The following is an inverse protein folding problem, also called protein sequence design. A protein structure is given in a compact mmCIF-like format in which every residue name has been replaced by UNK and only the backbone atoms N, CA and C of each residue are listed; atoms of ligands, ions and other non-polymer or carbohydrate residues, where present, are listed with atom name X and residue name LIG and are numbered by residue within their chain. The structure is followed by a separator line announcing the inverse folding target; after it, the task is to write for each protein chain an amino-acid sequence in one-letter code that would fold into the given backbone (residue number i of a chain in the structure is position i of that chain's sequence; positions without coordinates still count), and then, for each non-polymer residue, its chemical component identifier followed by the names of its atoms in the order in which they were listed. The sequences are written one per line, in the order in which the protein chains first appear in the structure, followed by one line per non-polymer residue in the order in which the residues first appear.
data_IF_984748904832
#
_entry.id   IF_984748904832
#
_cell.length_a   1.000
_cell.length_b   1.000
_cell.length_c   1.000
_cell.angle_alpha   90.00
_cell.angle_beta   90.00
_cell.angle_gamma   90.00
#
_symmetry.space_group_name_H-M   'P 1'
#
loop_
_entity.id
_entity.type
_entity.pdbx_description
1 polymer ?
#
# COMPACT_ATOMS: atom_id res chain seq x y z
N UNK A 1 9.72 -8.74 -21.72
CA UNK A 1 9.60 -9.54 -20.33
C UNK A 1 10.82 -9.32 -19.48
N UNK A 2 10.01 -8.64 -18.08
CA UNK A 2 10.83 -8.76 -16.96
C UNK A 2 11.72 -10.43 -16.70
N UNK A 3 13.16 -10.40 -16.25
CA UNK A 3 13.47 -11.91 -16.15
C UNK A 3 12.90 -12.31 -14.86
N UNK A 4 13.26 -13.60 -14.93
CA UNK A 4 12.51 -13.79 -13.54
C UNK A 4 13.22 -13.90 -12.41
N UNK A 5 14.33 -13.40 -12.56
CA UNK A 5 15.49 -12.90 -10.95
C UNK A 5 15.11 -11.41 -10.83
N UNK A 6 14.54 -10.59 -11.52
CA UNK A 6 13.94 -9.31 -11.81
C UNK A 6 12.45 -9.43 -10.67
N UNK A 7 11.57 -10.22 -11.45
CA UNK A 7 10.31 -10.40 -10.77
C UNK A 7 10.50 -11.48 -9.26
N UNK A 8 11.40 -12.14 -8.65
CA UNK A 8 11.78 -12.39 -7.43
C UNK A 8 12.06 -11.51 -6.93
N UNK A 9 13.18 -10.08 -6.89
CA UNK A 9 13.84 -9.45 -6.41
C UNK A 9 12.08 -8.24 -6.16
N UNK A 10 11.75 -8.05 -7.29
CA UNK A 10 10.53 -7.30 -6.96
C UNK A 10 9.32 -7.71 -5.98
N UNK A 11 9.22 -8.72 -6.18
CA UNK A 11 8.38 -9.45 -4.87
C UNK A 11 8.50 -9.57 -3.74
N UNK A 12 10.60 -9.50 -3.09
CA UNK A 12 10.96 -9.73 -2.00
C UNK A 12 11.06 -7.96 -1.99
N UNK A 13 10.56 -6.94 -2.63
CA UNK A 13 10.51 -5.82 -2.08
C UNK A 13 9.16 -5.41 -1.27
N UNK A 14 7.95 -5.71 -2.28
CA UNK A 14 6.66 -6.06 -1.89
C UNK A 14 6.97 -6.75 -0.27
N UNK A 15 7.32 -7.43 -0.21
CA UNK A 15 7.43 -8.38 1.18
C UNK A 15 7.83 -7.46 2.20
N UNK A 16 9.02 -6.87 1.38
CA UNK A 16 9.40 -5.93 3.10
C UNK A 16 8.64 -4.69 3.22
N UNK A 17 7.96 -4.17 1.95
CA UNK A 17 7.10 -3.29 2.08
C UNK A 17 6.30 -3.79 3.23
N UNK A 18 5.24 -4.89 3.20
CA UNK A 18 4.47 -4.97 4.02
C UNK A 18 5.00 -5.67 5.45
N UNK A 19 6.21 -5.49 5.64
CA UNK A 19 6.76 -5.87 6.79
C UNK A 19 6.79 -4.61 7.62
N UNK A 20 7.25 -3.61 6.74
CA UNK A 20 7.20 -2.15 7.10
C UNK A 20 6.17 -1.57 7.68
N UNK A 21 4.88 -1.76 6.81
CA UNK A 21 3.40 -1.30 7.05
C UNK A 21 3.03 -2.18 8.76
N UNK A 22 3.60 -3.22 8.72
CA UNK A 22 2.40 -4.71 9.38
C UNK A 22 3.22 -3.03 11.18
N UNK A 23 4.33 -3.32 11.20
CA UNK A 23 4.13 -2.31 11.95
C UNK A 23 3.65 -0.72 12.57
N UNK A 24 3.42 -0.43 11.09
CA UNK A 24 3.02 0.79 11.22
C UNK A 24 1.84 1.50 11.68
N UNK A 25 0.93 0.39 12.13
CA UNK A 25 -0.15 0.88 12.32
C UNK A 25 -0.21 1.03 13.79
N UNK A 26 0.88 0.61 14.35
CA UNK A 26 0.78 0.96 15.68
C UNK A 26 1.02 2.40 15.73
N UNK A 27 1.95 2.94 15.07
CA UNK A 27 2.74 4.17 14.85
C UNK A 27 1.50 5.07 14.29
N UNK A 28 0.51 4.77 13.03
CA UNK A 28 -0.54 5.34 13.30
C UNK A 28 -1.89 5.68 13.98
N UNK A 29 -1.95 4.63 15.02
CA UNK A 29 -2.74 5.26 16.00
C UNK A 29 -2.00 6.57 17.09
N UNK A 30 -1.42 5.72 17.89
CA UNK A 30 -0.16 6.44 18.76
C UNK A 30 -0.11 8.26 18.39
N UNK A 31 0.18 7.99 17.05
CA UNK A 31 0.77 9.45 15.94
C UNK A 31 -0.65 10.47 15.88
N UNK A 32 -1.94 9.23 15.13
CA UNK A 32 -3.10 9.92 14.95
C UNK A 32 -3.47 10.90 15.96
N UNK A 33 -3.61 9.67 17.66
CA UNK A 33 -4.33 10.58 18.67
C UNK A 33 -3.68 11.07 19.13
N UNK A 34 -2.20 11.60 19.10
CA UNK A 34 -1.22 12.73 19.82
C UNK A 34 -1.62 13.84 18.76
N UNK A 35 -1.44 13.81 17.45
CA UNK A 35 -1.48 15.42 16.80
C UNK A 35 -2.66 15.35 15.68
N UNK A 36 -3.89 14.71 16.23
CA UNK A 36 -4.78 14.16 14.95
C UNK A 36 -4.24 13.94 13.36
N UNK A 37 -5.22 13.43 13.25
CA UNK A 37 -5.22 12.23 11.49
C UNK A 37 -4.53 13.19 10.53
N UNK A 38 -5.34 14.19 10.05
CA UNK A 38 -4.66 15.27 9.12
C UNK A 38 -3.27 15.96 9.02
N UNK A 39 -2.99 16.35 10.55
CA UNK A 39 -1.83 16.34 11.05
C UNK A 39 -0.81 15.35 10.68
N UNK A 40 -1.01 14.81 11.13
CA UNK A 40 0.12 13.09 11.68
C UNK A 40 0.56 12.96 9.65
N UNK A 41 -0.88 12.68 8.80
CA UNK A 41 -0.71 12.37 7.68
C UNK A 41 0.10 13.34 6.45
N UNK A 42 0.07 14.47 6.92
CA UNK A 42 0.55 15.92 5.88
C UNK A 42 2.21 15.80 6.62
N UNK A 43 2.28 15.63 8.28
CA UNK A 43 3.87 15.84 8.55
C UNK A 43 4.28 14.69 7.85
N UNK A 44 4.59 13.45 8.13
CA UNK A 44 4.74 12.36 7.81
C UNK A 44 5.08 12.32 6.12
N UNK A 45 4.12 12.62 4.99
CA UNK A 45 4.22 12.76 4.12
C UNK A 45 5.37 14.00 3.55
N UNK A 46 5.58 14.98 4.55
CA UNK A 46 6.29 16.04 3.86
C UNK A 46 7.78 15.73 4.19
N UNK A 47 7.37 15.04 5.50
CA UNK A 47 9.30 14.14 6.22
C UNK A 47 9.85 12.97 4.96
N UNK A 48 8.54 12.08 4.71
CA UNK A 48 8.90 11.08 3.38
C UNK A 48 9.50 11.89 2.25
N UNK A 49 9.23 12.80 1.89
CA UNK A 49 9.47 14.16 0.78
C UNK A 49 10.62 14.51 0.76
N UNK A 50 11.12 15.01 1.76
CA UNK A 50 12.72 15.55 2.63
C UNK A 50 13.52 14.59 2.19
N UNK A 51 13.03 13.58 3.45
CA UNK A 51 13.80 12.35 3.07
C UNK A 51 14.44 11.54 1.95
N UNK A 52 13.54 11.55 1.26
CA UNK A 52 13.91 10.97 -0.37
C UNK A 52 14.69 11.92 -1.00
N UNK A 53 14.52 13.44 -1.10
CA UNK A 53 15.77 14.09 -1.79
C UNK A 53 17.18 13.55 -1.78
N UNK A 54 17.67 13.34 -0.54
CA UNK A 54 19.15 13.10 -0.32
C UNK A 54 19.38 11.97 -0.81
N UNK A 55 18.25 10.59 -0.50
CA UNK A 55 18.78 9.42 -0.98
C UNK A 55 18.35 9.37 -2.91
N UNK A 56 18.05 10.26 -3.12
CA UNK A 56 18.05 10.52 -5.01
C UNK A 56 19.34 10.77 -5.24
N UNK A 57 19.77 12.12 -4.61
CA UNK A 57 21.33 12.41 -5.02
C UNK A 57 22.16 10.97 -4.41
N UNK A 58 22.17 10.49 -3.62
CA UNK A 58 23.33 9.40 -3.10
C UNK A 58 23.01 8.10 -4.25
N UNK A 59 21.83 7.62 -5.00
CA UNK A 59 21.87 6.79 -5.68
C UNK A 59 22.01 7.73 -6.98
N UNK A 60 21.66 8.93 -7.43
CA UNK A 60 23.16 8.71 -8.73
C UNK A 60 24.55 8.73 -8.62
N UNK A 61 24.97 9.45 -7.48
CA UNK A 61 26.27 9.37 -7.38
C UNK A 61 26.76 7.86 -7.28
N UNK A 62 25.69 7.12 -6.81
CA UNK A 62 26.51 5.69 -6.87
C UNK A 62 26.53 4.95 -8.39
N UNK A 63 25.78 5.24 -9.14
CA UNK A 63 25.57 4.62 -10.43
C UNK A 63 24.12 4.00 -10.46
N UNK A 64 23.55 4.17 -9.52
CA UNK A 64 21.85 3.42 -9.32
C UNK A 64 20.64 3.95 -9.62
N UNK A 65 20.83 4.92 -9.78
CA UNK A 65 19.85 5.84 -9.96
C UNK A 65 19.34 5.56 -11.73
N UNK A 66 17.82 5.03 -12.00
CA UNK A 66 17.44 5.47 -13.59
C UNK A 66 18.20 6.16 -13.99
N UNK A 67 18.45 6.52 -15.59
CA UNK A 67 18.81 7.53 -16.51
C UNK A 67 17.83 8.77 -15.93
N UNK A 68 18.28 10.00 -15.60
CA UNK A 68 17.50 10.83 -15.08
C UNK A 68 16.57 11.55 -16.78
N UNK A 69 15.24 12.23 -16.25
CA UNK A 69 14.46 12.34 -17.66
C UNK A 69 15.09 13.48 -18.26
N UNK A 70 15.69 12.99 -19.12
CA UNK A 70 16.46 14.14 -20.56
C UNK A 70 15.29 14.81 -21.50
N UNK A 71 14.32 13.64 -22.03
CA UNK A 71 13.14 14.27 -23.06
C UNK A 71 12.18 15.32 -21.79
N UNK A 72 11.87 16.45 -22.13
CA UNK A 72 10.62 17.17 -22.12
C UNK A 72 9.29 16.02 -21.81
N UNK A 73 9.27 15.09 -22.66
CA UNK A 73 8.26 13.91 -22.37
C UNK A 73 8.10 13.10 -21.09
N UNK A 74 9.28 12.75 -21.24
CA UNK A 74 9.86 11.79 -19.69
C UNK A 74 9.63 12.71 -18.16
N UNK A 75 10.02 13.91 -18.15
CA UNK A 75 9.68 14.61 -16.96
C UNK A 75 8.41 14.90 -17.11
N UNK A 76 7.26 15.70 -18.15
CA UNK A 76 6.16 15.13 -18.15
C UNK A 76 5.69 14.14 -17.27
N UNK A 77 5.94 12.77 -18.17
CA UNK A 77 5.44 11.21 -17.51
C UNK A 77 5.57 11.49 -16.10
N UNK A 78 7.17 11.73 -15.66
CA UNK A 78 7.18 11.65 -14.47
C UNK A 78 6.47 12.38 -13.09
N UNK A 79 6.44 13.63 -13.71
CA UNK A 79 5.58 14.42 -12.78
C UNK A 79 4.06 14.20 -12.73
N UNK A 80 3.66 13.95 -13.94
CA UNK A 80 2.06 13.60 -13.80
C UNK A 80 2.12 12.27 -12.81
N UNK A 81 2.88 11.08 -13.38
CA UNK A 81 2.57 9.97 -12.11
C UNK A 81 2.81 10.60 -10.90
N UNK A 82 3.98 11.26 -10.49
CA UNK A 82 4.10 11.30 -9.09
C UNK A 82 2.81 12.35 -8.55
N UNK A 83 1.93 12.90 -9.30
CA UNK A 83 0.73 14.00 -9.06
C UNK A 83 -0.29 13.17 -9.00
N UNK A 84 -0.29 12.35 -10.03
CA UNK A 84 -1.77 11.61 -9.70
C UNK A 84 -1.41 9.89 -8.42
N UNK A 85 -0.17 9.60 -8.24
CA UNK A 85 0.02 8.99 -6.90
C UNK A 85 -0.48 9.49 -5.80
N UNK A 86 0.39 10.31 -5.91
CA UNK A 86 0.09 11.64 -4.53
C UNK A 86 -0.94 11.96 -4.17
N UNK A 87 -2.00 12.34 -4.94
CA UNK A 87 -3.47 12.65 -4.92
C UNK A 87 -4.22 11.39 -4.31
N UNK A 88 -3.90 10.39 -5.31
CA UNK A 88 -4.83 9.22 -4.51
C UNK A 88 -3.74 8.24 -3.59
N UNK A 89 -3.22 8.63 -3.10
CA UNK A 89 -1.89 7.92 -1.67
C UNK A 89 -2.78 9.34 -0.88
N UNK A 90 -3.32 10.66 -0.96
CA UNK A 90 -3.41 11.51 0.03
C UNK A 90 -5.10 11.08 0.29
N UNK A 91 -5.75 10.83 -0.38
CA UNK A 91 -7.34 10.69 -0.29
C UNK A 91 -7.21 9.00 0.48
N UNK A 92 -6.48 8.33 -0.15
CA UNK A 92 -6.54 6.79 0.66
C UNK A 92 -5.88 6.93 2.18
N UNK A 93 -4.91 7.65 1.98
CA UNK A 93 -4.02 7.43 3.69
C UNK A 93 -5.29 8.34 4.63
N UNK A 94 -5.80 10.07 4.07
CA UNK A 94 -6.30 10.30 5.06
C UNK A 94 -7.61 9.96 5.30
N UNK A 95 -8.43 8.91 5.08
CA UNK A 95 -9.00 7.86 4.98
C UNK A 95 -9.16 6.97 5.47
N UNK A 96 -8.10 6.21 6.01
CA UNK A 96 -7.36 5.65 6.29
C UNK A 96 -6.89 5.83 7.74
N UNK A 97 -6.30 7.20 7.78
CA UNK A 97 -6.38 7.55 9.17
C UNK A 97 -6.53 8.10 9.83
N UNK A 98 -7.86 9.05 9.42
CA UNK A 98 -9.58 9.23 10.31
C UNK A 98 -9.98 8.24 10.75
N UNK A 99 -10.49 6.92 9.98
CA UNK A 99 -10.54 5.58 10.88
C UNK A 99 -10.37 5.05 11.49
N UNK A 100 -8.66 5.21 11.56
CA UNK A 100 -7.89 4.82 12.75
C UNK A 100 -8.03 5.92 13.99
N UNK A 101 -7.80 6.75 14.14
CA UNK A 101 -8.02 7.73 14.65
C UNK A 101 -9.85 7.88 15.64
N UNK A 102 -10.76 7.43 14.52
CA UNK A 102 -12.03 7.40 15.11
C UNK A 102 -12.35 6.52 15.91
N UNK A 103 -11.66 5.19 16.22
CA UNK A 103 -11.63 4.21 16.96
C UNK A 103 -11.61 2.89 15.89
N UNK A 104 -11.49 3.09 15.04
CA UNK A 104 -10.93 1.55 14.34
C UNK A 104 -9.82 0.70 15.08
N UNK A 105 -9.97 -0.19 15.31
CA UNK A 105 -9.24 -1.17 15.67
C UNK A 105 -7.66 -1.57 14.87
N UNK A 106 -6.48 -1.20 15.60
CA UNK A 106 -5.38 -1.65 14.53
C UNK A 106 -5.67 -3.00 13.79
N UNK A 107 -5.69 -4.23 14.04
CA UNK A 107 -6.32 -5.64 13.74
C UNK A 107 -7.26 -5.31 13.01
N UNK A 108 -8.29 -4.33 12.80
CA UNK A 108 -9.62 -4.79 12.07
C UNK A 108 -9.36 -3.68 11.21
N UNK A 109 -8.16 -2.52 11.14
CA UNK A 109 -8.09 -1.11 10.30
C UNK A 109 -7.13 -2.48 9.05
N UNK A 110 -6.41 -3.39 9.24
CA UNK A 110 -5.38 -4.10 8.66
C UNK A 110 -6.39 -4.76 7.62
N UNK A 111 -7.67 -5.34 8.50
CA UNK A 111 -7.97 -6.53 7.58
C UNK A 111 -9.11 -5.32 6.60
N UNK A 112 -9.45 -4.41 7.13
CA UNK A 112 -10.47 -3.82 6.01
C UNK A 112 -9.62 -2.90 4.73
N UNK A 113 -8.69 -2.17 5.37
CA UNK A 113 -7.70 -1.69 4.12
C UNK A 113 -7.30 -2.92 3.53
N UNK A 114 -6.90 -4.32 3.93
CA UNK A 114 -5.87 -5.01 2.96
C UNK A 114 -7.40 -6.01 1.91
N UNK A 115 -8.62 -5.87 2.23
CA UNK A 115 -9.76 -5.50 1.29
C UNK A 115 -9.65 -5.00 -0.20
N UNK A 116 -8.45 -4.42 -0.54
CA UNK A 116 -7.98 -3.79 -1.71
C UNK A 116 -7.58 -5.20 -2.60
N UNK A 117 -7.28 -6.28 -1.81
CA UNK A 117 -7.22 -7.03 -2.83
C UNK A 117 -8.29 -7.98 -3.44
N UNK A 118 -9.27 -7.46 -3.06
CA UNK A 118 -10.85 -7.70 -3.65
C UNK A 118 -11.19 -6.76 -5.22
N UNK A 119 -10.68 -5.25 -4.77
CA UNK A 119 -10.81 -4.55 -5.22
C UNK A 119 -9.83 -4.16 -6.71
N UNK A 120 -8.39 -4.42 -6.19
CA UNK A 120 -7.63 -4.40 -7.59
C UNK A 120 -7.85 -5.15 -8.50
N UNK A 121 -7.84 -6.55 -8.40
CA UNK A 121 -8.16 -7.27 -9.97
C UNK A 121 -9.98 -7.16 -10.44
N UNK A 122 -10.73 -6.45 -9.43
CA UNK A 122 -12.35 -6.02 -10.12
C UNK A 122 -11.98 -4.61 -11.13
N UNK A 123 -11.64 -3.88 -10.52
CA UNK A 123 -10.97 -2.76 -10.93
C UNK A 123 -10.17 -2.29 -12.27
N UNK A 124 -9.27 -3.54 -12.05
CA UNK A 124 -7.91 -3.86 -13.10
C UNK A 124 -8.94 -4.69 -14.07
N UNK A 125 -10.11 -5.45 -13.99
CA UNK A 125 -10.58 -5.87 -15.55
C UNK A 125 -11.24 -5.14 -16.20
N UNK A 126 -11.67 -3.65 -16.00
CA UNK A 126 -12.40 -2.31 -16.06
C UNK A 126 -10.74 -2.21 -16.67
N UNK A 127 -9.79 -1.67 -16.72
CA UNK A 127 -8.66 -1.46 -17.23
C UNK A 127 -7.95 -2.94 -18.15
N UNK A 128 -8.85 -3.59 -18.54
CA UNK A 128 -8.52 -4.66 -19.50
C UNK A 128 -7.24 -6.00 -19.05
N UNK A 129 -6.75 -5.29 -17.68
CA UNK A 129 -5.50 -6.29 -17.13
C UNK A 129 -6.17 -7.72 -16.64
N UNK A 130 -5.76 -8.84 -17.27
CA UNK A 130 -6.57 -10.07 -16.77
C UNK A 130 -5.88 -10.91 -15.82
N UNK A 131 -6.51 -10.99 -15.22
CA UNK A 131 -6.10 -12.58 -14.45
C UNK A 131 -5.99 -13.65 -14.58
N UNK A 132 -5.13 -14.59 -14.24
CA UNK A 132 -5.71 -16.17 -14.35
C UNK A 132 -6.48 -16.57 -13.13
N UNK A 133 -7.17 -17.55 -13.48
CA UNK A 133 -7.78 -18.23 -12.72
C UNK A 133 -7.26 -18.50 -11.27
N UNK A 134 -5.93 -18.94 -11.59
CA UNK A 134 -5.03 -19.17 -9.50
C UNK A 134 -4.62 -18.10 -9.27
N UNK A 135 -4.92 -16.80 -9.63
CA UNK A 135 -5.09 -15.66 -8.98
C UNK A 135 -6.40 -15.48 -8.39
N UNK A 136 -7.31 -15.48 -8.87
CA UNK A 136 -8.81 -15.67 -8.41
C UNK A 136 -8.51 -16.20 -7.20
N UNK A 137 -8.68 -17.60 -7.49
CA UNK A 137 -8.47 -18.69 -6.13
C UNK A 137 -7.53 -17.76 -4.98
N UNK A 138 -6.66 -17.71 -5.46
CA UNK A 138 -5.65 -17.07 -4.72
C UNK A 138 -6.35 -16.07 -3.54
N UNK A 139 -6.83 -14.85 -4.44
CA UNK A 139 -7.80 -13.97 -3.69
C UNK A 139 -9.07 -14.22 -2.80
N UNK A 140 -9.41 -15.03 -3.19
CA UNK A 140 -10.78 -16.26 -2.25
C UNK A 140 -10.17 -16.38 -1.10
N UNK A 141 -8.84 -17.43 -1.13
CA UNK A 141 -8.27 -18.04 -0.22
C UNK A 141 -7.59 -16.46 0.81
N UNK A 142 -7.06 -15.93 0.50
CA UNK A 142 -6.78 -14.23 0.85
C UNK A 142 -7.50 -13.63 1.78
N UNK A 143 -8.34 -13.41 1.45
CA UNK A 143 -9.96 -12.92 1.89
C UNK A 143 -10.26 -13.79 3.19
N UNK A 144 -10.50 -14.88 2.90
CA UNK A 144 -11.01 -16.09 4.15
C UNK A 144 -9.81 -15.89 5.36
N UNK A 145 -8.58 -15.79 4.90
CA UNK A 145 -7.30 -15.87 5.99
C UNK A 145 -7.00 -14.90 6.54
N UNK A 146 -7.50 -13.40 5.91
CA UNK A 146 -7.69 -11.87 6.34
C UNK A 146 -8.85 -11.82 7.35
N UNK A 147 -10.17 -12.88 6.79
CA UNK A 147 -11.09 -12.91 8.26
C UNK A 147 -10.74 -13.42 9.08
N UNK A 148 -10.18 -14.94 9.31
CA UNK A 148 -9.77 -15.80 10.76
C UNK A 148 -8.55 -14.66 11.26
N UNK A 149 -7.92 -14.29 10.16
CA UNK A 149 -7.12 -13.22 11.33
C UNK A 149 -7.01 -12.00 12.01
N UNK A 150 -8.06 -11.17 11.48
CA UNK A 150 -7.91 -9.76 11.84
C UNK A 150 -9.53 -9.52 12.46
N UNK A 151 -10.69 -10.81 12.22
CA UNK A 151 -12.09 -10.56 12.92
C UNK A 151 -11.99 -11.53 13.99
N UNK A 152 -12.46 -10.73 15.08
CA UNK A 152 -12.64 -11.50 16.55
C UNK A 152 -14.40 -11.93 16.62
N UNK A 153 -15.00 -12.47 15.88
CA UNK A 153 -16.69 -12.77 16.24
C UNK A 153 -17.69 -12.20 15.40
N UNK A 154 -17.83 -11.06 16.47
CA UNK A 154 -18.54 -10.47 15.40
C UNK A 154 -18.51 -9.09 14.58
N UNK A 155 -19.40 -9.25 13.14
CA UNK A 155 -19.18 -8.01 12.07
C UNK A 155 -19.90 -7.04 13.25
N UNK A 156 -19.17 -5.93 13.50
CA UNK A 156 -19.86 -4.51 13.83
C UNK A 156 -19.40 -3.94 12.71
N UNK A 157 -20.18 -3.22 12.36
CA UNK A 157 -19.96 -1.80 11.38
C UNK A 157 -20.06 -0.50 11.95
N UNK A 158 -18.85 -0.09 12.43
CA UNK A 158 -19.14 1.66 13.16
C UNK A 158 -18.70 2.52 11.66
N UNK A 159 -18.55 3.56 11.86
CA UNK A 159 -18.45 4.78 11.01
C UNK A 159 -17.02 4.63 10.91
N UNK A 160 -16.28 5.04 11.75
CA UNK A 160 -14.48 4.38 11.33
C UNK A 160 -14.39 3.26 10.60
N UNK A 161 -15.12 2.41 10.72
CA UNK A 161 -15.11 1.14 9.34
C UNK A 161 -15.23 1.61 8.16
N UNK A 162 -16.23 2.75 8.02
CA UNK A 162 -16.38 2.98 6.99
C UNK A 162 -15.68 3.23 5.64
N UNK A 163 -15.07 4.66 6.63
CA UNK A 163 -14.17 5.22 6.68
C UNK A 163 -12.73 4.69 6.06
N UNK A 164 -12.08 3.54 6.99
CA UNK A 164 -11.10 2.22 6.32
C UNK A 164 -11.45 1.46 5.30
N UNK A 165 -12.49 1.18 5.24
CA UNK A 165 -12.76 0.48 4.26
C UNK A 165 -13.15 1.33 2.96
N UNK A 166 -13.57 2.57 2.98
CA UNK A 166 -13.37 3.68 1.94
C UNK A 166 -11.78 3.97 1.27
N UNK A 167 -10.71 3.38 2.41
CA UNK A 167 -9.16 3.46 1.93
C UNK A 167 -8.71 2.75 1.02
N UNK A 168 -9.40 1.14 1.31
CA UNK A 168 -9.03 0.26 0.12
C UNK A 168 -9.51 0.43 -0.69
N UNK A 169 -10.87 0.93 -0.97
CA UNK A 169 -11.09 1.45 -2.52
C UNK A 169 -10.22 2.26 -3.29
N UNK A 170 -10.30 3.17 -2.52
CA UNK A 170 -9.00 4.55 -2.86
C UNK A 170 -7.39 4.02 -2.91
N UNK A 171 -7.17 2.92 -2.29
CA UNK A 171 -5.91 2.26 -2.18
C UNK A 171 -5.46 1.53 -3.60
N UNK A 172 -6.61 0.87 -4.44
CA UNK A 172 -6.98 0.02 -5.00
C UNK A 172 -6.57 0.91 -6.03
N UNK A 173 -7.23 2.05 -6.28
CA UNK A 173 -6.95 3.01 -7.34
C UNK A 173 -5.62 3.51 -7.22
N UNK A 174 -4.81 3.88 -6.02
CA UNK A 174 -3.48 4.13 -6.22
C UNK A 174 -2.51 2.78 -6.47
N UNK A 175 -2.67 1.99 -6.47
CA UNK A 175 -1.77 0.56 -6.81
C UNK A 175 -1.95 0.47 -8.38
N UNK A 176 -3.17 1.03 -8.94
CA UNK A 176 -3.70 0.67 -10.24
C UNK A 176 -2.77 1.94 -11.49
N UNK A 177 -2.78 2.71 -10.40
CA UNK A 177 -2.06 4.18 -10.64
C UNK A 177 -0.22 3.90 -11.28
N UNK A 178 0.19 3.56 -9.95
CA UNK A 178 1.61 2.95 -9.71
C UNK A 178 2.03 1.88 -10.70
N UNK A 179 0.97 0.41 -11.12
CA UNK A 179 1.15 -0.60 -12.17
C UNK A 179 1.27 0.43 -13.32
N UNK A 180 0.39 1.38 -13.71
CA UNK A 180 0.82 2.20 -14.85
C UNK A 180 1.85 3.21 -15.33
N UNK A 181 2.56 3.81 -13.96
CA UNK A 181 3.76 4.94 -14.31
C UNK A 181 4.68 3.87 -13.94
N UNK A 182 5.11 3.15 -13.00
CA UNK A 182 6.39 2.26 -12.62
C UNK A 182 7.30 1.85 -14.03
N UNK A 183 6.38 1.17 -14.99
CA UNK A 183 7.65 0.74 -15.85
C UNK A 183 7.97 1.92 -16.83
N UNK A 184 7.00 3.51 -16.50
CA UNK A 184 7.86 4.49 -17.19
C UNK A 184 8.94 5.41 -17.45
N UNK A 185 8.87 5.32 -15.60
CA UNK A 185 9.57 6.57 -14.92
C UNK A 185 10.62 6.42 -13.90
N UNK A 186 11.60 6.68 -13.51
CA UNK A 186 12.14 6.41 -12.04
C UNK A 186 11.51 6.18 -10.93
N UNK A 187 11.10 5.25 -10.39
CA UNK A 187 10.15 4.61 -9.18
C UNK A 187 10.19 5.98 -7.83
N UNK A 188 11.86 6.06 -7.49
CA UNK A 188 11.98 6.74 -6.32
C UNK A 188 11.89 7.83 -6.39
N UNK A 189 12.02 8.84 -7.76
CA UNK A 189 11.71 10.37 -8.29
C UNK A 189 9.98 10.44 -8.37
N UNK A 190 9.09 9.76 -8.32
CA UNK A 190 8.32 9.09 -8.93
C UNK A 190 7.17 9.34 -7.29
N UNK A 191 8.19 8.40 -7.07
CA UNK A 191 8.11 8.55 -4.61
C UNK A 191 8.19 10.16 -4.08
N UNK A 192 9.06 10.79 -4.77
CA UNK A 192 9.67 11.90 -3.93
C UNK A 192 8.38 12.95 -4.43
N UNK A 193 7.95 13.46 -5.64
CA UNK A 193 6.90 13.61 -6.35
C UNK A 193 5.43 13.30 -5.29
N UNK A 194 4.94 12.51 -5.54
CA UNK A 194 4.10 11.36 -4.68
C UNK A 194 3.73 12.19 -3.20
N UNK A 195 4.89 12.19 -2.55
CA UNK A 195 5.07 12.60 -0.90
C UNK A 195 4.81 14.00 -0.85
N UNK A 196 5.17 14.79 -1.77
CA UNK A 196 5.58 16.02 -1.84
C UNK A 196 3.92 16.65 -2.36
N UNK A 197 3.55 15.89 -3.03
CA UNK A 197 2.15 16.19 -3.55
C UNK A 197 0.88 15.82 -2.21
N UNK A 198 1.04 14.66 -1.85
CA UNK A 198 0.71 14.29 -0.68
C UNK A 198 0.38 15.42 0.63
N UNK A 199 1.36 15.70 0.81
CA UNK A 199 2.15 16.87 2.13
C UNK A 199 1.19 18.51 1.60
N UNK A 200 1.49 18.48 0.41
CA UNK A 200 1.04 19.94 -0.06
C UNK A 200 -0.50 20.01 -0.04
N UNK A 201 -0.97 18.87 -0.58
CA UNK A 201 -2.18 18.95 -0.95
C UNK A 201 -3.15 18.75 0.97
N UNK A 202 -2.24 18.24 1.94
CA UNK A 202 -2.80 17.95 3.16
C UNK A 202 -2.52 19.19 3.89
N UNK A 203 -2.06 20.06 3.71
CA UNK A 203 -1.86 21.31 4.65
C UNK A 203 -3.04 22.14 4.76
N UNK A 204 -4.11 22.09 3.64
CA UNK A 204 -5.11 22.67 3.64
C UNK A 204 -6.05 21.87 4.87
N UNK A 205 -6.66 21.17 4.69
CA UNK A 205 -7.83 20.09 5.47
C UNK A 205 -6.91 20.42 6.76
N UNK A 206 -5.58 19.91 6.55
CA UNK A 206 -4.67 20.22 8.32
C UNK A 206 -5.25 21.17 9.04
N UNK A 207 -4.88 22.17 8.11
CA UNK A 207 -4.97 23.99 8.86
C UNK A 207 -6.39 24.10 9.25
N UNK A 208 -7.42 23.62 8.67
CA UNK A 208 -8.95 23.92 8.26
C UNK A 208 -9.62 23.03 10.00
N UNK A 209 -9.59 21.77 9.71
CA UNK A 209 -9.52 20.82 10.75
C UNK A 209 -9.21 20.38 12.33
N UNK A 210 -7.51 20.49 12.21
CA UNK A 210 -6.58 20.12 12.90
C UNK A 210 -6.35 21.28 14.00
N UNK A 211 -6.02 22.38 12.70
CA UNK A 211 -4.92 23.06 13.73
C UNK A 211 -6.43 24.63 14.05
N UNK A 212 -7.70 24.57 13.74
CA UNK A 212 -8.82 25.45 14.30
C UNK A 212 -8.95 26.86 13.76
N UNK A 213 -8.07 27.04 12.86
CA UNK A 213 -8.06 27.95 11.28
C UNK A 213 -8.17 29.67 11.81
N UNK A 214 -7.52 29.43 13.64
CA UNK A 214 -7.54 30.74 14.35
C UNK A 214 -5.78 30.56 14.85
N UNK A 215 -5.00 32.04 15.67
CA UNK A 215 -3.57 31.78 15.45
C UNK A 215 -3.72 30.82 16.99
N UNK A 216 -4.93 31.19 17.96
CA UNK A 216 -4.70 30.51 19.15
C UNK A 216 -4.98 29.22 18.83
N UNK A 217 -5.68 28.52 17.70
CA UNK A 217 -5.57 27.24 17.55
C UNK A 217 -4.21 26.59 17.03
N UNK A 218 -3.89 27.54 16.40
CA UNK A 218 -2.18 27.23 15.52
C UNK A 218 -0.86 26.90 17.10
N UNK A 219 -1.79 28.00 18.01
CA UNK A 219 -0.44 27.84 19.20
C UNK A 219 -0.99 26.46 20.10
N UNK A 220 -2.25 26.42 19.99
CA UNK A 220 -2.45 24.60 20.86
C UNK A 220 -2.02 23.51 20.32
N UNK A 221 -2.45 24.05 19.15
CA UNK A 221 -1.98 22.84 18.03
C UNK A 221 -0.40 22.23 18.10
N UNK A 222 0.75 23.66 17.83
CA UNK A 222 2.32 23.42 18.30
C UNK A 222 2.48 22.81 19.37
N UNK A 223 1.72 23.22 20.33
CA UNK A 223 1.99 22.42 22.02
C UNK A 223 1.86 21.04 21.83
N UNK A 224 1.29 20.15 21.49
CA UNK A 224 0.96 19.19 20.88
C UNK A 224 1.99 17.98 20.25
N UNK A 225 3.27 18.86 19.97
CA UNK A 225 4.28 17.90 19.17
C UNK A 225 5.48 18.31 20.77
N UNK A 226 5.39 19.04 21.55
CA UNK A 226 6.47 18.51 22.60
C UNK A 226 6.55 17.41 23.57
N UNK A 227 5.67 16.00 22.58
CA UNK A 227 5.57 15.20 23.09
C UNK A 227 6.34 14.21 22.43
N UNK A 228 7.12 13.45 22.51
CA UNK A 228 8.64 12.80 21.90
C UNK A 228 8.70 11.48 21.36
N UNK A 229 7.46 11.13 22.26
CA UNK A 229 6.85 9.65 21.82
C UNK A 229 5.55 9.99 20.27
N UNK A 230 5.03 11.15 20.28
CA UNK A 230 4.23 11.61 19.27
C UNK A 230 5.67 12.05 18.14
N UNK A 231 6.64 12.56 18.32
CA UNK A 231 7.76 12.39 17.24
C UNK A 231 8.41 11.02 16.66
N UNK A 232 8.69 10.33 17.36
CA UNK A 232 8.93 8.67 17.16
C UNK A 232 7.75 8.18 16.56
N UNK A 233 6.85 8.50 16.65
CA UNK A 233 5.26 7.78 15.98
C UNK A 233 5.23 8.58 14.19
N UNK A 234 5.75 9.81 14.21
CA UNK A 234 5.82 10.63 12.70
C UNK A 234 7.03 10.08 12.36
N UNK A 235 7.95 10.08 12.82
CA UNK A 235 9.23 9.83 12.60
C UNK A 235 9.64 8.52 11.45
N UNK A 236 8.76 7.44 12.39
CA UNK A 236 8.64 6.22 12.12
C UNK A 236 7.67 5.95 10.51
N UNK A 237 6.58 6.80 10.82
CA UNK A 237 5.78 6.88 9.55
C UNK A 237 6.05 7.41 8.35
N UNK A 238 6.47 8.77 8.77
CA UNK A 238 7.26 9.70 7.66
C UNK A 238 8.61 8.80 7.09
N UNK A 239 9.48 8.24 7.66
CA UNK A 239 11.03 7.97 7.34
C UNK A 239 10.58 6.32 6.52
N UNK A 240 10.28 5.79 7.40
CA UNK A 240 10.32 3.85 7.13
C UNK A 240 9.12 3.65 6.62
N UNK A 241 7.88 4.08 7.14
CA UNK A 241 6.27 3.57 6.19
C UNK A 241 6.00 4.02 5.06
N UNK A 242 6.18 5.53 4.96
CA UNK A 242 6.07 6.65 3.68
C UNK A 242 7.49 6.77 3.13
N UNK A 243 8.77 6.97 3.49
CA UNK A 243 10.01 7.57 2.64
C UNK A 243 10.21 6.26 1.90
N UNK A 244 10.67 4.47 2.92
CA UNK A 244 10.63 3.64 2.52
C UNK A 244 9.98 2.48 2.09
N UNK A 245 8.53 2.54 2.78
CA UNK A 245 7.68 1.47 2.38
C UNK A 245 7.37 2.09 1.15
N UNK A 246 6.52 2.83 0.86
CA UNK A 246 6.14 3.18 -0.38
C UNK A 246 6.64 3.14 -1.71
N UNK A 247 8.42 3.65 -1.43
CA UNK A 247 9.25 3.48 -2.76
C UNK A 247 9.92 2.28 -2.98
N UNK A 248 9.41 1.22 -2.24
CA UNK A 248 9.72 -0.25 -2.22
C UNK A 248 8.58 -0.89 -3.10
N UNK A 249 7.35 -0.19 -2.74
CA UNK A 249 5.59 -0.47 -3.46
C UNK A 249 6.44 0.14 -4.87
N UNK A 250 6.70 1.08 -4.96
CA UNK A 250 6.79 1.58 -6.75
C UNK A 250 7.33 0.63 -7.09
N UNK A 251 9.01 0.68 -6.29
CA UNK A 251 10.03 -0.17 -7.46
C UNK A 251 9.60 -1.49 -7.58
N UNK A 252 9.05 -2.26 -6.73
CA UNK A 252 8.67 -2.95 -6.28
C UNK A 252 7.58 -3.53 -7.52
N UNK A 253 6.43 -2.79 -7.42
CA UNK A 253 5.32 -3.03 -8.45
C UNK A 253 5.55 -3.42 -9.58
N UNK A 254 6.84 -2.51 -10.11
CA UNK A 254 7.22 -2.66 -11.72
C UNK A 254 7.39 -4.22 -12.25
N UNK A 255 6.35 -3.91 -12.94
CA UNK A 255 6.40 -5.52 -13.86
C UNK A 255 6.04 -6.46 -13.15
N UNK A 256 4.97 -6.55 -12.11
CA UNK A 256 4.17 -7.73 -11.12
C UNK A 256 2.84 -7.43 -11.56
N UNK A 257 2.16 -8.26 -11.77
CA UNK A 257 0.87 -7.71 -11.89
C UNK A 257 0.13 -7.46 -10.48
N UNK A 258 -0.62 -6.12 -10.74
CA UNK A 258 -1.21 -5.76 -9.72
C UNK A 258 -2.09 -6.32 -8.43
N UNK A 259 -2.69 -7.30 -8.73
CA UNK A 259 -3.64 -8.26 -8.00
C UNK A 259 -2.31 -8.97 -7.15
N UNK A 260 -1.58 -9.64 -7.85
CA UNK A 260 -0.19 -10.32 -6.97
C UNK A 260 0.44 -9.15 -6.03
N UNK A 261 1.00 -8.13 -6.99
CA UNK A 261 1.55 -6.73 -5.70
C UNK A 261 0.44 -6.67 -4.72
N UNK A 262 -1.02 -6.59 -4.54
CA UNK A 262 -1.89 -6.56 -3.58
C UNK A 262 -2.00 -7.55 -2.87
N UNK A 263 -1.88 -8.75 -3.28
CA UNK A 263 -1.82 -9.86 -2.25
C UNK A 263 -0.13 -9.88 -1.56
N UNK A 264 0.75 -9.55 -2.24
CA UNK A 264 2.07 -9.71 -1.29
C UNK A 264 2.16 -8.58 -0.46
N UNK A 265 1.44 -7.38 -0.84
CA UNK A 265 1.92 -6.60 -0.04
C UNK A 265 0.44 -6.96 1.56
N UNK A 266 -0.83 -7.41 1.62
CA UNK A 266 -1.35 -8.10 2.37
C UNK A 266 -0.92 -8.49 3.38
N UNK A 267 -0.06 -8.67 3.38
CA UNK A 267 1.43 -9.60 4.20
C UNK A 267 1.07 -8.75 5.45
N UNK A 268 1.07 -7.65 5.08
CA UNK A 268 1.37 -6.40 6.71
C UNK A 268 0.10 -7.08 7.61
N UNK A 269 -0.86 -7.61 7.42
CA UNK A 269 -1.84 -7.80 8.33
C UNK A 269 -0.85 -9.19 8.93
N UNK A 270 -0.21 -9.45 8.98
CA UNK A 270 0.17 -10.71 9.31
C UNK A 270 1.43 -10.62 10.01
N UNK A 271 2.45 -9.87 9.43
CA UNK A 271 3.25 -8.59 10.02
C UNK A 271 2.87 -7.90 11.40
N UNK A 272 1.92 -7.22 10.74
CA UNK A 272 1.18 -6.90 12.23
C UNK A 272 0.68 -7.91 13.60
N UNK A 273 0.28 -8.85 13.12
CA UNK A 273 -0.09 -9.87 14.38
C UNK A 273 1.26 -9.96 14.78
N UNK A 274 2.55 -10.54 13.85
CA UNK A 274 3.36 -11.08 14.42
C UNK A 274 4.43 -10.06 15.08
N UNK A 275 3.96 -9.01 14.76
CA UNK A 275 5.06 -7.54 15.59
C UNK A 275 4.10 -7.56 16.94
N UNK A 276 2.72 -7.64 17.13
CA UNK A 276 1.96 -8.10 18.45
C UNK A 276 2.65 -9.06 19.24
N UNK A 277 2.82 -9.99 18.62
CA UNK A 277 3.88 -11.40 19.41
C UNK A 277 5.16 -11.18 20.27
N UNK A 278 5.81 -10.58 19.02
CA UNK A 278 7.23 -10.19 19.30
C UNK A 278 7.23 -8.98 20.90
N UNK A 279 6.55 -7.75 20.23
CA UNK A 279 6.70 -6.20 21.15
C UNK A 279 5.83 -6.49 22.25
N UNK A 280 4.84 -7.05 22.43
CA UNK A 280 3.75 -6.74 23.27
C UNK A 280 3.32 -8.42 24.13
N UNK A 281 4.22 -9.54 23.62
CA UNK A 281 4.53 -10.69 24.11
C UNK A 281 3.21 -11.09 24.09
N UNK A 282 2.47 -10.74 23.23
CA UNK A 282 0.94 -12.32 22.86
C UNK A 282 1.00 -13.14 22.54
N UNK A 283 0.25 -14.17 22.30
CA UNK A 283 0.37 -15.62 21.95
C UNK A 283 -0.46 -15.47 20.69
N UNK A 284 -0.12 -16.29 19.67
CA UNK A 284 -1.18 -16.27 18.63
C UNK A 284 -2.34 -17.24 19.14
N UNK A 285 -3.50 -16.99 18.90
CA UNK A 285 -4.60 -17.85 18.73
C UNK A 285 -4.69 -19.20 17.54
N UNK A 286 -5.25 -19.81 17.67
CA UNK A 286 -5.31 -21.08 16.53
C UNK A 286 -6.47 -20.36 15.55
N UNK A 287 -6.92 -19.69 15.47
CA UNK A 287 -7.49 -18.71 14.34
C UNK A 287 -6.54 -17.48 13.72
N UNK A 288 -6.00 -16.49 14.41
CA UNK A 288 -4.98 -15.73 13.79
C UNK A 288 -3.70 -16.98 13.22
N UNK A 289 -3.44 -17.72 13.64
CA UNK A 289 -2.75 -19.40 13.14
C UNK A 289 -3.10 -19.50 11.87
N UNK A 290 -4.03 -19.87 11.37
CA UNK A 290 -4.80 -20.51 10.82
C UNK A 290 -5.30 -19.12 9.03
N UNK A 291 -5.23 -18.35 9.92
CA UNK A 291 -5.41 -17.52 8.89
C UNK A 291 -3.94 -16.83 8.49
N UNK A 292 -3.22 -16.95 8.90
CA UNK A 292 -1.38 -16.41 8.75
C UNK A 292 -1.35 -17.42 7.55
N UNK A 293 -1.36 -18.88 7.69
CA UNK A 293 -1.56 -20.02 6.63
C UNK A 293 -2.34 -20.34 5.48
N UNK A 294 -3.49 -19.41 5.55
CA UNK A 294 -4.30 -19.27 4.61
C UNK A 294 -3.78 -18.16 3.85
N UNK A 295 -3.33 -17.12 4.11
CA UNK A 295 -2.78 -16.33 3.59
C UNK A 295 -1.62 -16.38 2.45
N UNK A 296 -0.40 -17.18 3.54
CA UNK A 296 0.59 -18.01 2.32
C UNK A 296 0.17 -18.47 1.64
N UNK A 297 -0.28 -19.69 2.18
CA UNK A 297 -1.39 -20.41 0.53
C UNK A 297 -1.70 -19.53 -0.40
N UNK A 298 -2.79 -18.78 -0.16
CA UNK A 298 -3.15 -17.91 -1.50
C UNK A 298 -2.13 -17.25 -2.39
N UNK A 299 -1.44 -16.49 -1.68
CA UNK A 299 -0.04 -15.85 -2.32
C UNK A 299 0.82 -17.01 -3.10
N UNK A 300 1.07 -18.10 -2.82
CA UNK A 300 1.96 -19.43 -3.66
C UNK A 300 0.74 -19.92 -4.66
N UNK A 301 -0.46 -19.96 -4.05
CA UNK A 301 -1.43 -20.28 -5.37
C UNK A 301 -1.61 -19.34 -6.64
N UNK A 302 -1.59 -17.92 -6.07
CA UNK A 302 -1.41 -16.96 -7.11
C UNK A 302 -0.31 -17.11 -8.13
N UNK A 303 0.91 -17.19 -7.70
CA UNK A 303 2.68 -17.56 -7.69
C UNK A 303 2.28 -18.62 -9.30
N UNK A 304 1.97 -19.97 -8.87
CA UNK A 304 1.34 -20.93 -9.52
C UNK A 304 1.90 -20.60 -11.42
N UNK A 305 2.08 -21.56 -11.90
CA UNK A 305 1.57 -20.80 -13.31
C UNK A 305 0.36 -21.44 -13.90
N UNK A 306 -0.77 -20.43 -14.46
CA UNK A 306 -1.72 -21.49 -15.24
C UNK A 306 -1.02 -22.42 -15.91
N UNK A 307 -1.65 -23.51 -15.24
CA UNK A 307 -1.89 -25.14 -16.16
C UNK A 307 -1.77 -25.00 -17.60
N UNK A 308 -1.53 -25.28 -18.23
CA UNK A 308 -1.48 -24.91 -20.29
C UNK A 308 -2.82 -26.02 -20.17
N UNK A 309 -3.91 -24.95 -20.59
CA UNK A 309 -5.16 -25.61 -20.96
C UNK A 309 -4.55 -26.14 -22.45
N UNK A 310 -5.12 -27.86 -22.38
CA UNK A 310 -4.69 -28.79 -23.05
C UNK A 310 -5.24 -27.70 -24.54
N UNK A 311 -4.76 -27.50 -25.53
CA UNK A 311 -5.39 -27.21 -26.85
C UNK A 311 -5.25 -28.73 -27.55
N UNK A 312 -6.29 -29.67 -26.77
CA UNK A 312 -6.90 -30.71 -27.25
C UNK A 312 -8.24 -29.93 -28.17
N UNK A 313 -8.13 -30.35 -29.24
CA UNK A 313 -9.59 -30.40 -30.08
C UNK A 313 -9.64 -28.83 -30.97
N UNK A 314 -8.91 -28.54 -31.84
CA UNK A 314 -9.32 -27.60 -33.39
C UNK A 314 -9.34 -28.17 -34.61
N UNK A 315 -8.24 -29.28 -34.75
CA UNK A 315 -7.71 -29.94 -35.86
C UNK A 315 -8.50 -31.13 -36.41
N UNK A 316 -9.59 -31.29 -35.68
CA UNK A 316 -10.39 -32.45 -36.30
C UNK A 316 -11.92 -32.14 -37.13
N UNK A 317 -12.40 -30.84 -36.64
CA UNK A 317 -13.03 -30.55 -37.85
C UNK A 317 -12.94 -30.00 -39.25
N UNK A 318 -11.39 -29.28 -39.50
CA UNK A 318 -11.02 -28.91 -40.60
C UNK A 318 -10.56 -30.34 -41.39
N UNK A 319 -10.48 -31.28 -41.27
CA UNK A 319 -10.03 -32.83 -41.95
C UNK A 319 -11.41 -33.71 -42.74
N UNK A 320 -12.88 -33.07 -42.48
CA UNK A 320 -13.82 -33.88 -42.66
C UNK A 320 -14.54 -32.66 -44.07
N UNK A 321 -14.40 -31.27 -44.56
CA UNK A 321 -14.92 -30.34 -45.21
C UNK A 321 -14.12 -30.73 -46.68
N UNK A 322 -12.97 -31.67 -46.66
CA UNK A 322 -12.49 -31.52 -48.14
C UNK A 322 -12.13 -33.54 -48.90
N UNK A 323 -13.65 -33.95 -48.80
CA UNK A 323 -13.78 -35.14 -49.43
C UNK A 323 -14.93 -35.05 -49.95
#
# INVERSE_FOLDING_TARGET
MISRSMKIRNSLLLVLTALIWGVAFVAQSKGGDAVGALSFNCIRSIIAGIVLLPVIKLLDALGYGSKKPAASQEKKTLVTGGICCGLALFLASTAQQIGITMGTEPGKAGFLTACYILLVPVFGLFLKKKCGFNIWRGVVIAVVGLYFLCMNGSISFETSDLMTLLCAVLFSFHILIIDHFSPLVDGVRMSCIQFFTCGIVGIIPMFIFDMGHSISGISEWLTLFADADAWIAILYAGVMSSGVGYTLQIVGQNGINPTVASMLMSLESVFSVLAGVVILKQFLTVRETVGCVLIFAAIIIAQLPAGKVKAENVNEEQGQADL
#
